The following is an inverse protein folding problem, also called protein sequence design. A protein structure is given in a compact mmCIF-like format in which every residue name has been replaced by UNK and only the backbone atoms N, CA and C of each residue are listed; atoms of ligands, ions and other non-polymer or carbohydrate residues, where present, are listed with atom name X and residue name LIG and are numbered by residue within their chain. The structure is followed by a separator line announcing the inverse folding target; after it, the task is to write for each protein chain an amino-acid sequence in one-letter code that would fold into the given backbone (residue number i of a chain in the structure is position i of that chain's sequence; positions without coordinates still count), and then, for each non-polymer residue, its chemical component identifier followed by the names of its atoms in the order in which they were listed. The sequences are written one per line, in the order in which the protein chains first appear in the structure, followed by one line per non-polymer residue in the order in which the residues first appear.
data_IF_033877490257
#
_entry.id   IF_033877490257
#
_cell.length_a   1.000
_cell.length_b   1.000
_cell.length_c   1.000
_cell.angle_alpha   90.00
_cell.angle_beta   90.00
_cell.angle_gamma   90.00
#
_symmetry.space_group_name_H-M   'P 1'
#
loop_
_entity.id
_entity.type
_entity.pdbx_description
1 polymer ?
#
# COMPACT_ATOMS: atom_id res chain seq x y z
N UNK A 1 10.17 0.36 16.95
CA UNK A 1 10.20 0.80 15.81
C UNK A 1 11.09 1.93 15.75
N UNK A 2 11.51 1.76 14.65
CA UNK A 2 12.74 3.24 14.41
C UNK A 2 11.65 4.11 13.63
N UNK A 3 11.61 5.88 13.72
CA UNK A 3 10.75 6.87 13.07
C UNK A 3 10.59 6.29 11.35
N UNK A 4 11.64 5.72 10.50
CA UNK A 4 11.97 5.20 8.83
C UNK A 4 11.02 4.35 9.55
N UNK A 5 10.39 3.21 10.10
CA UNK A 5 9.90 2.09 10.18
C UNK A 5 8.52 2.83 10.27
N UNK A 6 8.24 3.30 10.95
CA UNK A 6 6.53 4.09 11.48
C UNK A 6 6.56 4.92 10.10
N UNK A 7 7.42 5.96 9.31
CA UNK A 7 7.32 6.64 8.39
C UNK A 7 6.64 5.67 6.67
N UNK A 8 7.42 4.70 7.11
CA UNK A 8 6.95 3.38 5.95
C UNK A 8 5.50 3.17 6.44
N UNK A 9 4.98 2.52 7.24
CA UNK A 9 3.87 2.05 7.53
C UNK A 9 3.01 3.64 7.49
N UNK A 10 3.11 4.54 8.14
CA UNK A 10 2.46 5.54 7.75
C UNK A 10 1.90 5.39 5.79
N UNK A 11 3.30 5.90 5.11
CA UNK A 11 3.12 6.16 4.24
C UNK A 11 2.21 4.53 3.39
N UNK A 12 2.76 3.40 3.54
CA UNK A 12 1.84 2.54 2.92
C UNK A 12 0.67 2.41 2.90
N UNK A 13 0.22 2.92 4.52
CA UNK A 13 -1.80 3.04 4.69
C UNK A 13 -2.21 3.97 4.04
N UNK A 14 -1.29 5.10 3.24
CA UNK A 14 -2.03 6.33 2.76
C UNK A 14 -1.90 5.80 1.22
N UNK A 15 -0.33 5.16 0.62
CA UNK A 15 -0.82 4.67 -0.55
C UNK A 15 -2.16 3.61 -1.12
N UNK A 16 -2.22 2.70 0.17
CA UNK A 16 -3.62 1.92 -0.11
C UNK A 16 -4.65 2.61 0.30
N UNK A 17 -5.44 3.56 0.36
CA UNK A 17 -6.03 4.21 0.15
C UNK A 17 -6.40 5.32 -1.02
N UNK A 18 -5.38 5.70 -1.55
CA UNK A 18 -5.20 6.22 -2.98
C UNK A 18 -5.59 5.74 -3.58
N UNK A 19 -4.55 4.21 -4.04
CA UNK A 19 -5.21 2.90 -4.57
C UNK A 19 -6.71 2.41 -4.65
N UNK A 20 -7.30 2.51 -3.71
CA UNK A 20 -8.59 1.74 -3.15
C UNK A 20 -9.51 2.90 -3.82
N UNK A 21 -9.53 4.21 -3.26
CA UNK A 21 -10.35 5.17 -4.36
C UNK A 21 -9.82 5.30 -5.84
N UNK A 22 -8.85 4.86 -6.45
CA UNK A 22 -9.06 4.65 -7.73
C UNK A 22 -9.54 3.61 -8.32
N UNK A 23 -9.47 2.47 -7.46
CA UNK A 23 -10.54 1.24 -8.23
C UNK A 23 -12.00 1.52 -7.99
N UNK A 24 -12.49 2.30 -6.90
CA UNK A 24 -13.58 2.66 -6.42
C UNK A 24 -14.03 3.52 -7.69
N UNK A 25 -12.93 4.26 -8.17
CA UNK A 25 -13.87 5.33 -9.38
C UNK A 25 -13.00 4.54 -10.50
N UNK A 26 -13.04 3.37 -11.00
CA UNK A 26 -12.76 2.87 -11.67
C UNK A 26 -12.31 2.89 -13.01
N UNK A 27 -10.76 3.83 -12.46
CA UNK A 27 -9.47 4.61 -12.81
C UNK A 27 -8.49 3.61 -13.38
N UNK A 28 -8.61 2.09 -12.66
CA UNK A 28 -7.42 1.15 -12.65
C UNK A 28 -8.48 -0.12 -12.12
N UNK A 29 -8.13 -1.01 -13.21
CA UNK A 29 -8.35 -2.36 -12.85
C UNK A 29 -8.32 -2.93 -11.57
N UNK A 30 -8.88 -4.54 -10.78
CA UNK A 30 -8.56 -4.83 -9.75
C UNK A 30 -6.99 -5.75 -9.98
N UNK A 31 -6.41 -5.94 -10.98
CA UNK A 31 -5.41 -6.24 -11.38
C UNK A 31 -4.05 -5.33 -11.03
N UNK A 32 -4.55 -4.18 -11.71
CA UNK A 32 -3.38 -2.68 -11.61
C UNK A 32 -3.12 -2.76 -10.06
N UNK A 33 -4.39 -2.42 -9.46
CA UNK A 33 -4.20 -2.53 -7.86
C UNK A 33 -3.69 -3.94 -7.02
N UNK A 34 -3.71 -4.88 -7.61
CA UNK A 34 -2.79 -5.80 -6.36
C UNK A 34 -1.86 -5.76 -6.88
N UNK A 35 -1.58 -5.28 -8.58
CA UNK A 35 0.06 -4.70 -8.87
C UNK A 35 0.91 -3.95 -8.21
N UNK A 36 0.16 -2.65 -7.45
CA UNK A 36 0.60 -1.35 -7.20
C UNK A 36 0.92 -1.76 -6.02
N UNK A 37 -0.16 -2.75 -5.03
CA UNK A 37 -0.27 -2.67 -3.89
C UNK A 37 1.05 -3.85 -3.52
N UNK A 38 1.51 -5.03 -4.33
CA UNK A 38 2.53 -5.72 -4.27
C UNK A 38 3.78 -4.63 -4.48
N UNK A 39 3.83 -3.90 -5.30
CA UNK A 39 5.06 -2.19 -5.19
C UNK A 39 5.04 -2.11 -3.87
N UNK A 40 4.02 -1.28 -3.40
CA UNK A 40 3.85 -0.42 -2.79
C UNK A 40 4.24 -0.82 -1.28
N UNK A 41 4.16 -2.50 -1.16
CA UNK A 41 4.98 -3.53 0.00
C UNK A 41 6.19 -3.10 -0.28
N UNK A 42 7.02 -3.75 -1.13
CA UNK A 42 8.31 -3.52 -1.21
C UNK A 42 9.08 -2.25 -1.17
N UNK A 43 8.02 -1.24 -1.62
CA UNK A 43 8.72 0.15 -1.51
C UNK A 43 8.80 0.93 -0.62
N UNK A 44 7.40 0.14 0.42
CA UNK A 44 7.64 0.95 1.83
C UNK A 44 8.71 0.14 2.86
N UNK A 45 8.23 -1.68 2.55
CA UNK A 45 8.41 -2.73 3.43
C UNK A 45 8.09 -2.39 4.58
N UNK A 46 6.78 -2.05 4.68
CA UNK A 46 5.70 -2.44 5.77
C UNK A 46 5.79 -3.26 6.74
N UNK A 47 6.53 -3.61 8.26
CA UNK A 47 6.57 -4.83 8.89
C UNK A 47 5.03 -5.19 9.47
N UNK A 48 4.20 -4.09 9.60
CA UNK A 48 2.72 -4.93 10.11
C UNK A 48 2.14 -5.19 9.38
N UNK A 49 2.03 -4.87 7.83
CA UNK A 49 1.03 -5.01 6.81
C UNK A 49 1.53 -6.36 6.19
N UNK A 50 2.70 -6.95 6.09
CA UNK A 50 3.47 -8.43 5.96
C UNK A 50 2.58 -9.16 6.55
N UNK A 51 1.83 -8.91 8.02
CA UNK A 51 0.98 -9.95 8.62
C UNK A 51 -0.39 -9.99 7.88
N UNK A 52 -0.41 -9.17 7.10
CA UNK A 52 -1.92 -8.93 6.36
C UNK A 52 -2.41 -9.86 4.94
N UNK A 53 -3.37 -11.05 5.45
CA UNK A 53 -3.20 -12.03 4.03
C UNK A 53 -3.68 -11.38 2.75
#
# INVERSE_FOLDING_TARGET
MSEQQLQNEINYNQSVKIITHLLEKGLISPEEYHKIDRLNRKSFSPQLAELMP
#
